data_IF_878404902116
#
_entry.id   IF_878404902116
#
_cell.length_a   1.000
_cell.length_b   1.000
_cell.length_c   1.000
_cell.angle_alpha   90.00
_cell.angle_beta   90.00
_cell.angle_gamma   90.00
#
_symmetry.space_group_name_H-M   'P 1'
#
loop_
_entity.id
_entity.type
_entity.pdbx_description
1 polymer ?
#
# COMPACT_ATOMS: atom_id res chain seq x y z
N UNK A 1 -15.89 8.91 30.48
CA UNK A 1 -15.33 7.55 30.40
C UNK A 1 -15.30 6.77 29.33
N UNK A 2 -14.03 6.52 28.71
CA UNK A 2 -14.13 5.32 27.70
C UNK A 2 -14.99 4.41 27.87
N UNK A 3 -16.00 3.86 27.60
CA UNK A 3 -16.11 2.69 27.61
C UNK A 3 -15.46 1.26 27.28
N UNK A 4 -14.16 1.42 26.46
CA UNK A 4 -13.41 0.63 25.91
C UNK A 4 -11.83 0.93 26.54
N UNK A 5 -11.15 -0.40 27.27
CA UNK A 5 -9.88 -0.16 27.58
C UNK A 5 -9.10 -0.01 26.27
N UNK A 6 -8.43 1.15 26.59
CA UNK A 6 -7.44 1.27 25.43
C UNK A 6 -6.16 0.36 25.48
N UNK A 7 -5.91 -0.26 26.58
CA UNK A 7 -4.76 -1.35 26.91
C UNK A 7 -5.09 -2.56 25.78
N UNK A 8 -6.45 -2.86 25.89
CA UNK A 8 -6.61 -3.83 24.99
C UNK A 8 -7.02 -3.61 23.21
N UNK A 9 -7.45 -2.52 23.11
CA UNK A 9 -7.11 -1.46 21.95
C UNK A 9 -6.14 -1.42 20.72
N UNK A 10 -6.13 -1.87 19.86
CA UNK A 10 -5.34 -1.49 18.55
C UNK A 10 -5.88 -0.48 17.76
N UNK A 11 -4.95 0.70 17.68
CA UNK A 11 -5.68 1.44 16.73
C UNK A 11 -4.48 1.71 15.23
N UNK A 12 -4.91 1.47 13.86
CA UNK A 12 -4.28 0.80 12.83
C UNK A 12 -4.43 2.14 12.58
N UNK A 13 -3.24 3.07 11.90
CA UNK A 13 -3.05 4.01 10.91
C UNK A 13 -2.86 4.37 9.75
N UNK A 14 -2.91 4.19 8.64
CA UNK A 14 -2.52 4.45 6.90
C UNK A 14 -2.04 5.69 7.10
N UNK A 15 -0.99 5.98 6.32
CA UNK A 15 -0.47 6.75 5.96
C UNK A 15 -1.06 7.94 5.11
N UNK A 16 -1.16 8.85 4.43
CA UNK A 16 -1.55 9.36 3.40
C UNK A 16 -0.60 9.87 2.01
N UNK A 17 -0.88 10.74 1.35
CA UNK A 17 0.00 11.07 0.40
C UNK A 17 1.39 12.36 0.43
N UNK A 18 2.40 12.04 0.22
CA UNK A 18 3.49 12.14 0.33
C UNK A 18 4.60 11.63 1.34
N UNK A 19 4.25 10.17 1.19
CA UNK A 19 5.07 9.51 2.17
C UNK A 19 5.63 8.60 1.10
N UNK A 20 5.22 8.53 -0.31
CA UNK A 20 5.21 7.51 -1.55
C UNK A 20 6.82 7.28 -1.89
N UNK A 21 7.55 6.43 -2.23
CA UNK A 21 8.75 6.10 -2.66
C UNK A 21 9.18 5.28 -3.74
N UNK A 22 10.25 5.35 -4.34
CA UNK A 22 10.34 4.14 -5.42
C UNK A 22 11.00 2.80 -4.28
N UNK A 23 10.30 1.79 -5.18
CA UNK A 23 10.41 0.90 -4.78
C UNK A 23 9.60 0.15 -3.42
N UNK A 24 8.44 0.77 -3.49
CA UNK A 24 7.45 0.95 -2.58
C UNK A 24 7.00 -1.13 -2.75
N UNK A 25 6.33 -1.37 -2.00
CA UNK A 25 5.97 -2.65 -2.05
C UNK A 25 6.50 -3.91 -2.29
N UNK A 26 7.84 -3.50 -2.43
CA UNK A 26 9.07 -4.74 -2.90
C UNK A 26 8.98 -5.53 -1.67
N UNK A 27 9.48 -5.10 -0.77
CA UNK A 27 8.93 -5.84 0.59
C UNK A 27 8.30 -7.11 0.99
N UNK A 28 7.22 -6.94 0.34
CA UNK A 28 5.60 -7.23 0.46
C UNK A 28 5.21 -8.14 -0.64
N UNK A 29 5.40 -8.06 -2.38
CA UNK A 29 4.95 -8.55 -3.02
C UNK A 29 5.13 -10.08 -2.99
N UNK A 30 6.10 -10.66 -2.17
CA UNK A 30 5.96 -12.27 -1.99
C UNK A 30 5.02 -12.67 -1.48
N UNK A 31 3.72 -12.03 -0.55
CA UNK A 31 2.83 -12.31 -0.01
C UNK A 31 2.07 -12.57 -1.28
N UNK A 32 1.19 -13.80 -1.34
CA UNK A 32 0.07 -14.17 -2.32
C UNK A 32 -1.21 -13.23 -2.57
N UNK A 33 -1.71 -12.80 -1.55
CA UNK A 33 -2.34 -11.56 -0.99
C UNK A 33 -2.00 -10.24 -2.02
N UNK A 34 -0.61 -9.76 -1.61
CA UNK A 34 -0.15 -8.34 -2.41
C UNK A 34 -0.31 -8.69 -3.95
N UNK A 35 0.06 -9.81 -4.61
CA UNK A 35 0.31 -9.95 -5.79
C UNK A 35 -1.26 -10.28 -6.82
N UNK A 36 -2.02 -10.26 -5.63
CA UNK A 36 -3.33 -10.52 -6.13
C UNK A 36 -4.02 -8.70 -6.46
N UNK A 37 -4.00 -8.00 -5.18
CA UNK A 37 -4.35 -6.95 -5.00
C UNK A 37 -3.32 -6.24 -6.14
N UNK A 38 -2.27 -6.09 -6.47
CA UNK A 38 -2.03 -5.61 -7.78
C UNK A 38 -2.41 -6.22 -9.10
N UNK A 39 -2.44 -6.97 -9.43
CA UNK A 39 -3.38 -7.60 -10.54
C UNK A 39 -4.68 -7.07 -10.65
N UNK A 40 -5.59 -6.73 -9.09
CA UNK A 40 -6.65 -6.55 -9.39
C UNK A 40 -6.52 -4.99 -9.67
N UNK A 41 -5.44 -3.86 -9.87
CA UNK A 41 -5.24 -2.94 -9.89
C UNK A 41 -5.00 -2.83 -10.97
N UNK A 42 -4.46 -3.41 -11.65
CA UNK A 42 -3.66 -3.46 -12.94
C UNK A 42 -5.32 -3.19 -13.75
N UNK A 43 -6.18 -4.07 -13.55
CA UNK A 43 -7.16 -4.62 -14.42
C UNK A 43 -8.52 -3.21 -14.15
N UNK A 44 -8.36 -2.69 -12.66
CA UNK A 44 -8.99 -1.71 -13.16
C UNK A 44 -8.83 -0.44 -13.38
N UNK A 45 -6.86 -0.07 -13.22
CA UNK A 45 -6.49 1.25 -13.60
C UNK A 45 -6.28 1.36 -15.09
N UNK A 46 -5.94 -0.23 -15.71
CA UNK A 46 -5.39 -0.04 -16.88
C UNK A 46 -3.85 -0.04 -17.72
N UNK A 47 -3.31 0.28 -16.34
CA UNK A 47 -1.45 0.00 -16.45
C UNK A 47 -0.98 -0.76 -15.27
N UNK A 48 -0.08 -0.83 -15.42
CA UNK A 48 0.72 -2.13 -14.00
C UNK A 48 1.36 -0.97 -12.79
N UNK A 49 0.23 -0.62 -12.12
CA UNK A 49 0.57 -0.06 -11.12
C UNK A 49 2.11 -0.71 -9.78
N UNK A 50 2.45 -2.00 -9.80
CA UNK A 50 3.45 -2.33 -9.58
C UNK A 50 4.86 -1.78 -9.90
N UNK A 51 4.66 -2.05 -11.25
CA UNK A 51 5.88 -1.54 -11.98
C UNK A 51 6.07 0.28 -11.81
N UNK A 52 4.67 0.89 -11.73
CA UNK A 52 5.28 2.05 -11.70
C UNK A 52 5.69 2.41 -10.04
N UNK A 53 5.44 1.70 -9.01
CA UNK A 53 5.88 1.59 -7.55
C UNK A 53 7.75 1.23 -7.61
N UNK A 54 7.71 0.36 -8.32
CA UNK A 54 9.52 0.27 -8.47
C UNK A 54 10.06 1.10 -8.99
N UNK A 55 9.61 1.57 -10.67
CA UNK A 55 10.76 2.03 -11.34
C UNK A 55 10.61 3.57 -11.66
N UNK A 56 8.69 4.22 -11.70
CA UNK A 56 8.13 5.42 -11.89
C UNK A 56 9.54 6.36 -10.90
N UNK A 57 9.20 7.81 -11.84
CA UNK A 57 9.96 8.81 -11.23
C UNK A 57 9.03 9.42 -10.26
N UNK A 58 9.78 9.89 -8.86
CA UNK A 58 9.33 10.18 -7.84
C UNK A 58 7.99 11.48 -7.91
N UNK A 59 7.91 12.25 -8.82
CA UNK A 59 7.07 12.67 -9.32
C UNK A 59 5.68 12.31 -9.68
N UNK A 60 5.59 10.98 -9.83
CA UNK A 60 4.46 10.45 -10.82
C UNK A 60 3.75 9.27 -9.68
N UNK A 61 4.62 9.34 -8.47
CA UNK A 61 4.02 8.25 -7.59
C UNK A 61 3.63 8.87 -6.31
#
# INVERSE_FOLDING_TARGET
>A
RPFIDPSTTSIIIFPGQGTQFVGMGQQVINHPNVKEMFNIAHRILGYDLYSKCINGPIEEL
#
